data_IF_168246008244
#
_entry.id   IF_168246008244
#
_cell.length_a   1.000
_cell.length_b   1.000
_cell.length_c   1.000
_cell.angle_alpha   90.00
_cell.angle_beta   90.00
_cell.angle_gamma   90.00
#
_symmetry.space_group_name_H-M   'P 1'
#
loop_
_entity.id
_entity.type
_entity.pdbx_description
1 polymer ?
#
# COMPACT_ATOMS: atom_id res chain seq x y z
N UNK A 1 -4.39 0.58 13.15
CA UNK A 1 -5.59 0.08 13.08
C UNK A 1 -5.68 -1.70 13.85
N UNK A 2 -6.40 -1.99 14.28
CA UNK A 2 -6.19 -3.81 14.89
C UNK A 2 -7.46 -4.24 14.37
N UNK A 3 -7.64 -5.83 14.78
CA UNK A 3 -8.77 -6.38 14.07
C UNK A 3 -9.40 -6.68 15.02
N UNK A 4 -10.63 -6.15 14.85
CA UNK A 4 -11.83 -6.31 16.38
C UNK A 4 -12.69 -8.05 15.86
N UNK A 5 -12.28 -8.60 15.06
CA UNK A 5 -12.60 -10.37 15.10
C UNK A 5 -11.59 -10.64 14.25
N UNK A 6 -11.56 -12.23 14.17
CA UNK A 6 -10.42 -13.12 12.95
C UNK A 6 -11.28 -12.67 11.82
N UNK A 7 -10.07 -12.46 10.81
CA UNK A 7 -10.19 -12.21 9.67
C UNK A 7 -9.58 -13.02 8.50
N UNK A 8 -10.09 -13.97 7.66
CA UNK A 8 -9.41 -14.80 6.66
C UNK A 8 -8.66 -14.42 5.81
N UNK A 9 -7.94 -15.00 5.20
CA UNK A 9 -7.30 -14.51 3.94
C UNK A 9 -8.29 -14.05 2.27
N UNK A 10 -8.10 -12.77 1.89
CA UNK A 10 -8.88 -12.45 1.04
C UNK A 10 -9.77 -11.58 1.06
N UNK A 11 -10.05 -11.86 2.61
CA UNK A 11 -11.29 -10.99 3.12
C UNK A 11 -11.28 -9.89 3.03
N UNK A 12 -12.18 -8.52 2.81
CA UNK A 12 -12.11 -7.33 2.79
C UNK A 12 -12.34 -6.87 4.45
N UNK A 13 -11.43 -6.29 4.68
CA UNK A 13 -10.97 -5.29 6.02
C UNK A 13 -12.04 -3.71 6.07
N UNK A 14 -11.85 -3.12 5.05
CA UNK A 14 -12.37 -2.12 4.92
C UNK A 14 -12.46 -1.55 3.13
N UNK A 15 -13.29 -0.54 2.86
CA UNK A 15 -13.52 0.45 1.77
C UNK A 15 -12.38 1.66 2.11
N UNK A 16 -11.81 1.93 1.22
CA UNK A 16 -10.98 3.21 1.65
C UNK A 16 -11.77 4.64 0.90
N UNK A 17 -11.87 5.40 1.94
CA UNK A 17 -12.50 6.68 1.38
C UNK A 17 -11.25 7.82 0.31
N UNK A 18 -11.36 7.36 -0.78
CA UNK A 18 -11.08 8.78 -1.85
C UNK A 18 -11.60 9.77 -1.57
N UNK A 19 -12.41 10.27 -1.11
CA UNK A 19 -13.46 11.71 -1.70
C UNK A 19 -12.63 12.83 -1.34
N UNK A 20 -11.30 12.44 -0.40
CA UNK A 20 -10.74 14.29 -0.18
C UNK A 20 -9.43 13.67 -1.48
N UNK A 21 -9.90 15.11 -2.25
CA UNK A 21 -8.98 14.47 -3.38
C UNK A 21 -8.13 16.09 -2.96
N UNK A 22 -6.71 16.34 -3.26
CA UNK A 22 -5.82 16.92 -3.07
C UNK A 22 -5.58 17.87 -4.89
N UNK A 23 -5.49 19.04 -5.07
CA UNK A 23 -5.89 19.56 -6.70
C UNK A 23 -5.67 21.13 -6.33
N UNK A 24 -5.38 21.80 -7.21
CA UNK A 24 -5.49 23.46 -7.37
C UNK A 24 -6.63 24.29 -6.70
N UNK A 25 -7.96 23.19 -6.79
CA UNK A 25 -8.94 23.65 -6.16
C UNK A 25 -9.48 23.62 -5.09
N UNK A 26 -8.88 22.24 -4.24
CA UNK A 26 -9.26 21.72 -3.30
C UNK A 26 -7.82 21.68 -2.49
N UNK A 27 -7.58 22.79 -2.06
CA UNK A 27 -5.55 22.64 -1.67
C UNK A 27 -5.57 21.86 -0.27
N UNK A 28 -4.41 21.60 0.18
CA UNK A 28 -4.40 21.53 1.46
C UNK A 28 -5.15 22.53 2.49
N UNK A 29 -5.70 21.76 3.33
CA UNK A 29 -5.98 22.86 4.70
C UNK A 29 -4.82 23.19 5.90
N UNK A 30 -5.57 23.95 6.99
CA UNK A 30 -4.41 24.26 7.64
C UNK A 30 -4.35 22.90 8.62
N UNK A 31 -5.16 22.10 8.79
CA UNK A 31 -4.80 20.84 9.46
C UNK A 31 -4.16 19.40 8.32
N UNK A 32 -4.48 19.72 7.54
CA UNK A 32 -4.42 18.36 6.67
C UNK A 32 -2.29 18.04 6.53
N UNK A 33 -2.25 17.21 6.66
CA UNK A 33 -0.48 16.38 6.77
C UNK A 33 -0.50 15.88 5.34
N UNK A 34 0.47 16.55 4.54
CA UNK A 34 0.93 15.80 3.24
C UNK A 34 1.54 14.73 3.28
N UNK A 35 2.05 14.05 4.36
CA UNK A 35 2.76 12.59 4.89
C UNK A 35 1.42 11.52 4.74
N UNK A 36 -0.14 11.87 4.76
CA UNK A 36 -1.17 11.23 4.45
C UNK A 36 -1.73 11.23 3.03
N UNK A 37 -0.95 10.83 2.42
CA UNK A 37 -1.38 11.28 0.76
C UNK A 37 -0.98 10.48 0.35
N UNK A 38 -1.97 9.56 -0.90
CA UNK A 38 -1.72 8.47 -1.64
C UNK A 38 -1.27 9.06 -3.09
N UNK A 39 -0.86 8.70 -3.70
CA UNK A 39 -0.73 9.21 -5.40
C UNK A 39 -0.79 8.13 -6.00
N UNK A 40 -2.02 7.93 -7.08
CA UNK A 40 -2.97 7.70 -7.16
C UNK A 40 -2.55 7.56 -9.00
N UNK A 41 -3.16 6.71 -9.62
CA UNK A 41 -3.69 7.33 -11.32
C UNK A 41 -3.45 8.28 -11.80
N UNK A 42 -3.35 8.23 -12.99
CA UNK A 42 -2.95 9.84 -13.93
C UNK A 42 -2.41 11.21 -12.86
N UNK A 43 -1.51 10.78 -11.64
CA UNK A 43 -1.07 11.54 -10.81
C UNK A 43 -2.03 12.28 -9.73
N UNK A 44 -3.10 11.55 -9.93
CA UNK A 44 -4.37 12.11 -8.86
C UNK A 44 -3.35 11.77 -7.57
N UNK A 45 -3.75 12.53 -6.25
CA UNK A 45 -3.80 12.56 -5.37
C UNK A 45 -4.54 13.08 -4.29
N UNK A 46 -5.16 11.99 -3.51
CA UNK A 46 -5.78 11.94 -2.12
C UNK A 46 -5.16 12.19 -0.96
N UNK A 47 -6.10 12.59 0.05
CA UNK A 47 -5.84 12.69 1.55
C UNK A 47 -6.17 11.37 1.93
N UNK A 48 -5.41 10.94 2.77
CA UNK A 48 -5.97 9.46 3.38
C UNK A 48 -7.26 8.99 4.22
N UNK A 49 -8.44 9.19 4.90
CA UNK A 49 -9.08 9.52 5.93
C UNK A 49 -9.10 8.18 6.41
N UNK A 50 -9.91 8.69 8.14
CA UNK A 50 -9.57 7.56 8.99
C UNK A 50 -10.47 6.44 8.54
N UNK A 51 -10.26 5.15 8.48
CA UNK A 51 -9.20 4.85 9.44
C UNK A 51 -7.87 4.08 8.78
N UNK A 52 -8.11 4.36 7.56
CA UNK A 52 -6.69 4.00 6.57
C UNK A 52 -5.63 4.62 6.91
N UNK A 53 -5.61 5.92 7.06
CA UNK A 53 -4.80 6.61 7.17
C UNK A 53 -3.30 6.17 8.56
N UNK A 54 -4.01 5.62 9.37
CA UNK A 54 -4.06 5.06 10.90
C UNK A 54 -3.15 3.49 10.91
N UNK A 55 -3.16 2.92 9.51
CA UNK A 55 -2.21 1.46 8.73
C UNK A 55 -1.39 1.52 8.73
N UNK A 56 -0.31 1.17 9.76
CA UNK A 56 1.24 1.47 9.77
C UNK A 56 1.77 0.01 8.61
N UNK A 57 2.78 0.85 8.42
CA UNK A 57 3.84 0.32 7.54
C UNK A 57 4.18 -1.31 8.01
N UNK A 58 4.24 -2.42 7.32
CA UNK A 58 5.42 -3.46 7.80
C UNK A 58 5.78 -4.34 6.99
N UNK A 59 7.17 -4.83 7.17
CA UNK A 59 7.96 -5.14 5.76
C UNK A 59 7.50 -6.80 5.99
N UNK A 60 6.62 -7.38 6.91
CA UNK A 60 5.79 -8.39 6.95
C UNK A 60 4.84 -8.19 6.99
N UNK A 61 3.66 -7.99 6.19
CA UNK A 61 2.67 -7.04 6.26
C UNK A 61 1.69 -8.26 6.58
N UNK A 62 0.35 -8.35 6.60
CA UNK A 62 -0.99 -9.03 6.83
C UNK A 62 -2.04 -8.23 5.77
N UNK A 63 -1.67 -7.17 5.43
CA UNK A 63 -2.74 -6.96 4.54
C UNK A 63 -2.17 -6.30 2.94
N UNK A 64 -2.82 -6.09 2.11
CA UNK A 64 -2.09 -4.82 0.48
C UNK A 64 -3.59 -4.01 0.25
N UNK A 65 -3.32 -3.29 -0.38
CA UNK A 65 -4.67 -2.75 -0.96
C UNK A 65 -4.74 -3.09 -2.48
N UNK A 66 -6.10 -3.07 -3.06
CA UNK A 66 -6.68 -3.39 -4.19
C UNK A 66 -7.37 -2.35 -4.49
N UNK A 67 -7.65 -2.08 -5.83
CA UNK A 67 -8.77 -1.55 -6.48
C UNK A 67 -9.87 -2.83 -6.86
N UNK A 68 -11.43 -2.91 -6.59
CA UNK A 68 -11.71 -3.91 -7.12
C UNK A 68 -13.46 -2.69 -7.37
N UNK A 69 -14.22 -3.23 -8.56
CA UNK A 69 -15.25 -2.33 -9.05
C UNK A 69 -15.46 -0.93 -8.41
N UNK A 70 -14.25 0.36 -9.04
CA UNK A 70 -13.67 1.33 -8.86
C UNK A 70 -13.39 1.96 -7.48
N UNK A 71 -13.45 0.96 -6.58
CA UNK A 71 -13.18 1.50 -4.89
C UNK A 71 -11.62 0.69 -4.51
N UNK A 72 -10.84 1.77 -3.78
CA UNK A 72 -10.09 0.76 -3.13
C UNK A 72 -10.40 0.12 -1.97
N UNK A 73 -9.78 -1.41 -1.69
CA UNK A 73 -10.24 -2.02 -0.55
C UNK A 73 -8.68 -2.57 0.26
N UNK A 74 -8.65 -2.15 1.72
CA UNK A 74 -7.67 -3.14 1.66
C UNK A 74 -8.37 -4.94 2.14
N UNK A 75 -7.40 -5.34 1.76
CA UNK A 75 -7.89 -7.04 1.84
C UNK A 75 -6.72 -7.54 2.88
N UNK A 76 -7.01 -8.50 3.32
CA UNK A 76 -6.49 -9.65 4.14
C UNK A 76 -5.76 -10.24 3.12
N UNK A 77 -4.01 -10.30 3.40
CA UNK A 77 -2.67 -11.20 2.75
C UNK A 77 -3.09 -12.21 3.24
N UNK A 78 -3.23 -12.80 4.73
CA UNK A 78 -3.08 -14.34 5.33
C UNK A 78 -4.21 -13.87 6.80
N UNK A 79 -4.32 -14.68 7.15
CA UNK A 79 -5.22 -15.07 8.78
C UNK A 79 -4.58 -13.95 9.42
N UNK A 80 -6.16 -13.18 10.16
CA UNK A 80 -5.54 -11.78 11.38
C UNK A 80 -6.24 -12.11 12.14
N UNK A 81 -5.47 -12.45 13.30
CA UNK A 81 -6.00 -12.70 14.51
C UNK A 81 -6.60 -11.33 15.35
N UNK A 82 -8.19 -11.71 16.13
CA UNK A 82 -8.32 -10.41 17.04
C UNK A 82 -7.74 -10.13 17.64
N UNK A 83 -7.47 -8.73 17.48
CA UNK A 83 -6.25 -7.76 18.41
C UNK A 83 -4.98 -7.61 17.81
N UNK A 84 -4.82 -8.35 16.87
CA UNK A 84 -3.63 -8.27 15.77
C UNK A 84 -3.29 -6.63 15.02
N UNK A 85 -2.41 -6.42 15.22
CA UNK A 85 -2.35 -4.64 14.24
C UNK A 85 -2.37 -4.98 12.89
N UNK A 86 -2.91 -4.72 11.91
CA UNK A 86 -3.77 -4.73 10.58
C UNK A 86 -2.06 -3.82 9.80
N UNK A 87 -1.58 -4.03 9.38
CA UNK A 87 -0.10 -3.25 8.53
C UNK A 87 -0.35 -3.34 7.05
N UNK A 88 0.03 -3.03 6.06
CA UNK A 88 0.36 -2.96 4.59
C UNK A 88 1.73 -2.70 4.27
N UNK A 89 2.70 -3.29 3.47
CA UNK A 89 3.95 -2.32 2.90
C UNK A 89 3.59 -1.41 2.06
N UNK A 90 4.21 0.05 2.13
CA UNK A 90 4.59 0.99 1.96
C UNK A 90 5.30 1.05 0.27
N UNK A 91 5.67 -0.25 0.05
CA UNK A 91 6.55 -0.27 -1.30
C UNK A 91 5.17 -0.44 -2.41
N UNK A 92 4.00 -1.63 -1.78
CA UNK A 92 3.35 -2.30 -3.08
C UNK A 92 2.41 -0.87 -3.74
N UNK A 93 2.65 -1.10 -5.07
CA UNK A 93 1.50 0.25 -5.77
C UNK A 93 2.40 1.30 -5.49
N UNK A 94 3.81 1.81 -5.43
CA UNK A 94 3.99 3.06 -5.15
C UNK A 94 5.56 3.20 -5.95
N UNK A 95 5.55 4.41 -6.38
CA UNK A 95 7.27 4.81 -7.49
C UNK A 95 7.28 5.66 -6.99
N UNK A 96 7.25 5.86 -5.55
CA UNK A 96 7.68 7.66 -5.20
C UNK A 96 9.25 7.34 -4.65
N UNK A 97 9.80 8.37 -4.44
CA UNK A 97 11.40 8.30 -4.05
C UNK A 97 11.58 8.35 -2.12
N UNK A 98 10.32 8.39 -1.17
CA UNK A 98 10.71 8.73 -0.13
C UNK A 98 11.55 7.61 0.79
N UNK A 99 12.87 7.88 1.18
CA UNK A 99 13.52 6.77 1.70
C UNK A 99 13.31 7.10 3.43
N UNK A 100 13.19 6.22 4.39
CA UNK A 100 12.92 6.26 6.21
C UNK A 100 13.50 4.74 6.64
N UNK A 101 13.62 4.87 7.88
CA UNK A 101 14.55 4.02 8.63
C UNK A 101 13.13 3.51 9.23
N UNK A 102 13.03 2.33 8.93
CA UNK A 102 12.00 0.91 9.41
C UNK A 102 11.87 0.73 10.48
N UNK A 103 10.87 0.58 11.83
CA UNK A 103 11.18 -0.31 13.40
C UNK A 103 9.96 -1.20 13.23
N UNK A 104 9.44 -1.40 12.02
CA UNK A 104 8.00 -2.83 11.90
C UNK A 104 8.31 -3.71 13.25
N UNK A 105 9.35 -4.42 13.54
CA UNK A 105 9.64 -5.30 14.36
C UNK A 105 9.30 -6.41 13.94
N UNK A 106 9.39 -6.52 12.57
CA UNK A 106 9.39 -7.89 12.01
C UNK A 106 10.50 -8.68 11.82
N UNK A 107 11.01 -10.05 11.35
CA UNK A 107 11.71 -10.75 11.67
C UNK A 107 12.89 -10.37 10.59
N UNK A 108 11.79 -10.19 9.24
CA UNK A 108 12.28 -9.50 7.81
C UNK A 108 12.12 -8.17 7.60
N UNK A 109 12.11 -7.33 8.79
CA UNK A 109 12.51 -6.31 8.17
C UNK A 109 13.22 -5.37 7.75
N UNK A 110 13.61 -4.64 6.47
CA UNK A 110 13.88 -3.80 5.66
C UNK A 110 15.65 -3.15 6.37
N UNK A 111 14.79 -2.43 7.53
CA UNK A 111 15.66 -1.38 7.96
C UNK A 111 15.57 -0.04 7.92
N UNK A 112 15.83 -0.13 5.75
CA UNK A 112 15.78 0.64 5.34
C UNK A 112 14.82 0.44 4.28
N UNK A 113 13.93 1.45 4.07
CA UNK A 113 12.72 1.40 3.42
C UNK A 113 12.21 1.71 2.45
N UNK A 114 12.47 1.96 1.06
CA UNK A 114 12.08 2.92 -0.35
C UNK A 114 11.04 3.05 -0.83
N UNK A 115 9.74 3.62 -0.81
CA UNK A 115 8.41 4.15 -1.24
C UNK A 115 8.37 3.95 -3.06
N UNK A 116 9.11 2.94 -3.32
CA UNK A 116 8.94 1.93 -4.97
C UNK A 116 9.27 0.65 -4.91
N UNK A 117 8.32 0.19 -5.32
CA UNK A 117 8.29 -1.26 -5.14
C UNK A 117 9.62 -1.78 -6.21
N UNK A 118 10.12 -1.37 -6.98
CA UNK A 118 11.09 -1.84 -7.84
C UNK A 118 12.58 -1.86 -7.17
N UNK A 119 12.49 -0.95 -5.87
CA UNK A 119 13.52 -1.02 -5.11
C UNK A 119 13.49 -2.22 -4.40
N UNK A 120 12.15 -3.15 -3.88
CA UNK A 120 12.19 -4.08 -3.17
C UNK A 120 13.27 -4.96 -3.38
N UNK A 121 13.83 -5.89 -2.25
CA UNK A 121 14.71 -7.62 -2.80
C UNK A 121 13.58 -7.78 -3.80
N UNK A 122 14.63 -8.74 -5.04
CA UNK A 122 13.93 -9.37 -5.91
C UNK A 122 12.73 -10.69 -5.42
N UNK A 123 13.09 -11.22 -4.35
CA UNK A 123 12.40 -12.28 -3.92
C UNK A 123 10.98 -11.43 -3.71
N UNK A 124 10.90 -10.19 -2.73
CA UNK A 124 9.40 -9.33 -2.28
C UNK A 124 8.82 -9.13 -3.10
N UNK A 125 9.54 -8.71 -4.83
CA UNK A 125 9.36 -8.01 -5.82
C UNK A 125 8.07 -9.60 -6.09
N UNK A 126 8.84 -10.62 -6.82
CA UNK A 126 8.39 -11.81 -7.26
C UNK A 126 6.57 -12.20 -5.84
N UNK A 127 7.46 -12.29 -5.16
CA UNK A 127 6.28 -12.38 -3.75
C UNK A 127 4.60 -11.42 -4.29
N UNK A 128 4.82 -10.35 -4.14
CA UNK A 128 3.86 -8.53 -4.44
C UNK A 128 3.41 -8.96 -5.99
N UNK A 129 4.64 -9.02 -7.03
CA UNK A 129 3.65 -8.67 -8.05
C UNK A 129 2.39 -9.19 -8.38
N UNK A 130 1.93 -10.53 -7.63
CA UNK A 130 0.14 -10.51 -8.02
C UNK A 130 -0.58 -9.94 -6.99
N UNK A 131 -0.44 -8.91 -5.99
CA UNK A 131 -0.60 -7.93 -5.00
C UNK A 131 -1.04 -6.48 -6.00
N UNK A 132 -0.26 -6.16 -6.66
CA UNK A 132 -0.18 -4.77 -7.86
C UNK A 132 -1.61 -4.77 -8.19
N UNK A 133 -1.62 -3.54 -8.03
CA UNK A 133 -2.76 -2.46 -8.32
C UNK A 133 -3.17 -2.55 -10.12
N UNK A 134 -3.81 -2.88 -10.61
CA UNK A 134 -4.16 -2.77 -12.14
C UNK A 134 -3.84 -1.39 -12.65
N UNK A 135 -4.08 -0.48 -12.06
CA UNK A 135 -4.08 1.32 -12.20
C UNK A 135 -2.06 1.37 -12.75
N UNK A 136 -1.63 0.55 -11.29
CA UNK A 136 0.06 0.61 -11.11
C UNK A 136 1.14 -0.26 -12.13
N UNK A 137 -0.05 -1.26 -12.45
CA UNK A 137 0.62 -2.35 -13.14
C UNK A 137 0.78 -1.64 -14.79
N UNK A 138 -0.57 -1.07 -14.89
CA UNK A 138 -0.87 -0.38 -16.50
C UNK A 138 0.34 1.04 -16.54
N UNK A 139 0.45 1.48 -15.24
CA UNK A 139 1.60 2.66 -15.22
C UNK A 139 2.95 2.27 -15.47
N UNK A 140 3.26 1.56 -14.84
CA UNK A 140 4.55 0.67 -14.79
C UNK A 140 4.67 -0.37 -15.73
N UNK A 141 3.73 -0.64 -17.04
CA UNK A 141 3.41 -2.26 -17.83
C UNK A 141 5.49 -2.40 -18.45
N UNK A 142 6.20 -1.33 -18.50
CA UNK A 142 7.28 -1.71 -19.22
C UNK A 142 8.74 -2.01 -18.05
N UNK A 143 8.72 -1.53 -16.81
CA UNK A 143 8.72 -2.25 -15.47
C UNK A 143 8.87 -3.60 -15.21
N UNK A 144 7.97 -3.63 -15.01
CA UNK A 144 7.14 -5.00 -14.87
C UNK A 144 6.96 -6.28 -15.79
N UNK A 145 6.94 -5.66 -16.92
CA UNK A 145 7.26 -6.64 -18.31
C UNK A 145 8.62 -7.16 -18.00
N UNK A 146 9.73 -6.31 -17.76
CA UNK A 146 11.25 -6.72 -17.78
C UNK A 146 11.20 -7.00 -16.63
N UNK A 147 10.49 -6.85 -15.01
CA UNK A 147 10.78 -7.55 -13.48
C UNK A 147 10.50 -9.27 -14.14
N UNK A 148 8.98 -9.46 -15.12
CA UNK A 148 8.47 -10.51 -15.20
C UNK A 148 9.26 -11.43 -15.93
N UNK A 149 10.30 -10.97 -17.09
CA UNK A 149 11.07 -11.26 -18.31
C UNK A 149 12.44 -11.98 -17.09
N UNK A 150 12.70 -11.29 -16.33
CA UNK A 150 14.12 -11.31 -15.46
C UNK A 150 13.55 -12.58 -14.03
N UNK A 151 12.16 -12.71 -14.08
CA UNK A 151 11.73 -13.45 -13.23
C UNK A 151 11.91 -15.23 -13.48
N UNK A 152 11.83 -15.55 -15.04
CA UNK A 152 11.28 -16.77 -15.41
C UNK A 152 12.85 -17.43 -15.52
#
# INVERSE_FOLDING_TARGET
VFATRPLVSGETILAIDDSRVVDELHPFGPQDDARHCDYLDGGRVVLMQPPERHINHSCDPNSYVKTSGGKRLVLALREIALGEEITYDYSINSGGDTVWTCRCGAARCRREVHSDFFHLPVELQREYLPLLDSWFRAERAADIQRLESALR
#
